data_IF_692518746647
#
_entry.id   IF_692518746647
#
_cell.length_a   1.000
_cell.length_b   1.000
_cell.length_c   1.000
_cell.angle_alpha   90.00
_cell.angle_beta   90.00
_cell.angle_gamma   90.00
#
_symmetry.space_group_name_H-M   'P 1'
#
loop_
_entity.id
_entity.type
_entity.pdbx_description
1 polymer ?
#
# COMPACT_ATOMS: atom_id res chain seq x y z
N UNK A 1 10.27 -8.71 0.70
CA UNK A 1 9.11 -7.76 1.07
C UNK A 1 8.52 -7.28 0.06
N UNK A 2 8.46 -6.58 -1.14
CA UNK A 2 7.57 -6.34 -1.42
C UNK A 2 6.26 -7.23 -2.19
N UNK A 3 6.58 -8.21 -2.57
CA UNK A 3 4.90 -9.55 -1.80
C UNK A 3 4.42 -9.84 -1.31
N UNK A 4 4.83 -9.28 0.01
CA UNK A 4 4.14 -9.43 1.53
C UNK A 4 3.18 -8.19 1.77
N UNK A 5 3.97 -7.10 1.35
CA UNK A 5 3.38 -5.82 1.33
C UNK A 5 2.27 -5.69 0.65
N UNK A 6 2.21 -6.64 -0.68
CA UNK A 6 0.86 -6.26 -1.86
C UNK A 6 0.09 -7.42 -1.30
N UNK A 7 0.45 -8.28 -0.41
CA UNK A 7 0.07 -9.43 -0.17
C UNK A 7 -0.98 -8.84 1.56
N UNK A 8 -0.25 -7.68 1.82
CA UNK A 8 -1.15 -7.03 3.33
C UNK A 8 -2.03 -6.32 2.66
N UNK A 9 -1.42 -5.59 1.20
CA UNK A 9 -2.52 -4.45 0.84
C UNK A 9 -3.88 -5.40 0.14
N UNK A 10 -3.75 -6.63 -0.33
CA UNK A 10 -4.73 -7.01 -0.86
C UNK A 10 -5.48 -7.60 0.58
N UNK A 11 -5.13 -7.77 1.94
CA UNK A 11 -6.09 -8.20 2.95
C UNK A 11 -6.51 -7.12 3.56
N UNK A 12 -6.03 -5.98 3.84
CA UNK A 12 -6.49 -4.83 3.96
C UNK A 12 -7.88 -4.19 3.45
N UNK A 13 -7.44 -4.54 1.72
CA UNK A 13 -8.56 -4.56 1.28
C UNK A 13 -9.59 -5.08 1.29
N UNK A 14 -9.97 -6.65 1.21
CA UNK A 14 -11.07 -7.40 1.09
C UNK A 14 -11.72 -7.41 2.44
N UNK A 15 -10.65 -7.08 3.75
CA UNK A 15 -10.95 -6.49 5.17
C UNK A 15 -11.99 -5.25 4.77
N UNK A 16 -11.22 -4.13 4.34
CA UNK A 16 -12.31 -3.19 4.55
C UNK A 16 -13.58 -3.16 3.80
N UNK A 17 -13.78 -3.80 2.19
CA UNK A 17 -15.12 -4.72 1.29
C UNK A 17 -15.89 -5.51 2.33
N UNK A 18 -15.24 -5.97 2.87
CA UNK A 18 -16.43 -6.55 3.95
C UNK A 18 -17.13 -5.63 4.83
N UNK A 19 -16.01 -4.99 5.98
CA UNK A 19 -16.36 -3.89 6.73
C UNK A 19 -17.47 -3.50 6.34
N UNK A 20 -17.53 -2.83 5.07
CA UNK A 20 -18.79 -2.15 4.06
C UNK A 20 -19.58 -2.82 4.10
N UNK A 21 -19.83 -3.90 3.53
CA UNK A 21 -21.01 -4.86 3.61
C UNK A 21 -21.44 -5.24 4.75
N UNK A 22 -20.73 -5.27 5.45
CA UNK A 22 -21.30 -5.73 7.08
C UNK A 22 -22.11 -4.21 7.74
N UNK A 23 -21.42 -3.09 7.62
CA UNK A 23 -22.19 -1.84 7.46
C UNK A 23 -23.50 -1.75 6.67
N UNK A 24 -23.75 -2.19 5.78
CA UNK A 24 -25.10 -2.08 5.00
C UNK A 24 -24.72 -1.38 3.53
N UNK A 25 -23.55 -1.37 3.40
CA UNK A 25 -22.95 -0.48 2.08
C UNK A 25 -23.12 -1.67 0.97
N UNK A 26 -23.75 -0.80 -0.48
CA UNK A 26 -24.06 -1.52 -1.39
C UNK A 26 -22.71 -2.43 -2.03
N UNK A 27 -22.51 -3.06 -2.65
CA UNK A 27 -21.26 -3.74 -3.28
C UNK A 27 -20.67 -2.59 -3.97
N UNK A 28 -21.16 -2.18 -4.85
CA UNK A 28 -20.41 -1.25 -5.76
C UNK A 28 -19.27 -0.55 -4.55
N UNK A 29 -20.09 0.29 -3.67
CA UNK A 29 -19.24 0.91 -2.63
C UNK A 29 -18.27 0.28 -2.36
N UNK A 30 -18.54 -1.23 -1.32
CA UNK A 30 -17.31 -1.89 -1.00
C UNK A 30 -16.07 -2.35 -2.24
N UNK A 31 -16.83 -2.22 -3.03
CA UNK A 31 -15.54 -2.54 -4.86
C UNK A 31 -14.79 -1.15 -4.67
N UNK A 32 -15.60 -0.12 -4.70
CA UNK A 32 -14.60 0.98 -4.83
C UNK A 32 -13.88 0.75 -4.01
N UNK A 33 -13.61 0.73 -2.07
CA UNK A 33 -13.01 1.10 -1.33
C UNK A 33 -11.72 -0.01 -1.41
N UNK A 34 -12.14 -1.22 -2.14
CA UNK A 34 -11.36 -2.46 -2.62
C UNK A 34 -10.32 -2.06 -3.22
N UNK A 35 -10.76 -0.92 -4.29
CA UNK A 35 -10.17 -0.89 -5.10
C UNK A 35 -9.11 0.53 -4.93
N UNK A 36 -9.81 1.14 -4.23
CA UNK A 36 -8.70 2.53 -3.57
C UNK A 36 -7.55 2.23 -2.52
N UNK A 37 -7.96 1.19 -1.84
CA UNK A 37 -7.04 0.57 -0.65
C UNK A 37 -5.68 -0.26 -1.30
N UNK A 38 -6.19 -0.69 -2.27
CA UNK A 38 -5.13 -1.61 -3.22
C UNK A 38 -4.10 -0.84 -4.18
N UNK A 39 -4.69 0.55 -4.63
CA UNK A 39 -4.04 1.41 -5.06
C UNK A 39 -3.08 2.19 -4.49
N UNK A 40 -3.42 2.39 -3.44
CA UNK A 40 -2.98 3.35 -1.79
C UNK A 40 -1.43 2.51 -1.62
N UNK A 41 -1.87 1.09 -1.17
CA UNK A 41 -1.47 0.60 -0.96
C UNK A 41 0.34 -0.28 -1.96
N UNK A 42 -0.40 -0.18 -3.22
CA UNK A 42 0.79 0.19 -4.52
C UNK A 42 1.64 1.32 -4.40
N UNK A 43 1.17 2.43 -4.39
CA UNK A 43 1.30 3.84 -4.38
C UNK A 43 2.63 4.03 -2.91
N UNK A 44 2.39 3.50 -1.91
CA UNK A 44 3.21 3.69 -0.32
C UNK A 44 4.38 2.34 -1.02
N UNK A 45 3.50 1.19 -1.80
CA UNK A 45 5.06 0.75 -2.26
C UNK A 45 6.26 0.62 -3.39
N UNK A 46 5.66 2.15 -4.42
CA UNK A 46 6.74 2.42 -5.03
C UNK A 46 6.95 3.67 -4.02
N UNK A 47 6.18 4.51 -3.43
CA UNK A 47 6.98 5.17 -3.06
C UNK A 47 8.36 4.92 -2.32
N UNK A 48 8.14 3.88 -0.56
CA UNK A 48 8.92 3.25 -0.04
C UNK A 48 10.25 2.93 -1.21
N UNK A 49 9.82 2.11 -2.27
CA UNK A 49 10.98 1.51 -3.18
C UNK A 49 11.62 2.92 -3.75
N UNK A 50 11.31 4.31 -3.91
CA UNK A 50 11.94 5.35 -4.38
C UNK A 50 12.84 6.04 -3.11
N UNK A 51 12.41 5.79 -2.32
CA UNK A 51 12.87 6.11 -0.65
C UNK A 51 14.33 5.32 -0.40
N UNK A 52 14.06 4.02 -0.36
CA UNK A 52 15.27 3.35 0.00
C UNK A 52 16.26 3.66 -1.62
N UNK A 53 15.66 3.48 -2.80
CA UNK A 53 16.22 4.21 -4.03
C UNK A 53 17.22 5.13 -3.72
N UNK A 54 16.74 6.46 -2.78
CA UNK A 54 17.07 7.46 -2.66
C UNK A 54 17.84 7.75 -1.74
N UNK A 55 17.72 7.06 -0.66
CA UNK A 55 18.77 6.56 0.59
C UNK A 55 20.03 6.32 0.02
N UNK A 56 20.15 4.88 -1.03
CA UNK A 56 20.95 4.47 -1.09
C UNK A 56 21.84 4.93 -2.52
N UNK A 57 21.07 5.81 -3.07
CA UNK A 57 22.33 6.62 -4.25
C UNK A 57 22.70 8.01 -3.42
N UNK A 58 21.75 8.62 -2.28
CA UNK A 58 22.37 9.71 -1.84
C UNK A 58 23.13 9.41 -0.68
N UNK A 59 22.88 8.00 -0.02
CA UNK A 59 23.76 7.50 1.23
C UNK A 59 25.02 7.59 1.06
N UNK A 60 25.59 7.65 0.26
CA UNK A 60 26.87 6.98 -0.02
C UNK A 60 27.97 8.81 -0.18
N UNK A 61 27.22 9.35 -0.03
CA UNK A 61 27.81 10.85 0.55
C UNK A 61 27.80 11.71 2.02
N UNK A 62 27.79 10.89 2.90
CA UNK A 62 28.08 10.83 3.89
C UNK A 62 29.72 10.51 4.37
N UNK A 63 30.43 11.74 4.07
CA UNK A 63 31.81 11.46 4.58
C UNK A 63 32.25 11.13 6.44
N UNK A 64 32.42 9.87 6.26
CA UNK A 64 32.92 9.43 7.99
C UNK A 64 33.71 10.06 8.28
N UNK A 65 33.05 11.62 9.06
CA UNK A 65 34.30 12.29 10.00
C UNK A 65 34.42 12.01 11.77
#
# INVERSE_FOLDING_TARGET
>A
MVIGVLGLGMLVGLGTAIAALLNGYSIWMALWFYSSVGTASALVSIAMLRLIRDYILNGSDEPQS
#
